data_IF_916814704871
#
_entry.id   IF_916814704871
#
_cell.length_a   1.000
_cell.length_b   1.000
_cell.length_c   1.000
_cell.angle_alpha   90.00
_cell.angle_beta   90.00
_cell.angle_gamma   90.00
#
_symmetry.space_group_name_H-M   'P 1'
#
loop_
_entity.id
_entity.type
_entity.pdbx_description
1 polymer ?
#
# COMPACT_ATOMS: atom_id res chain seq x y z
N UNK A 1 20.93 9.27 -10.36
CA UNK A 1 20.96 7.40 -9.74
C UNK A 1 19.38 7.33 -9.72
N UNK A 2 19.41 5.93 -9.23
CA UNK A 2 18.08 5.51 -8.92
C UNK A 2 17.19 6.13 -8.22
N UNK A 3 18.04 7.25 -6.81
CA UNK A 3 17.14 7.64 -6.12
C UNK A 3 17.19 8.96 -6.94
N UNK A 4 17.96 9.84 -7.28
CA UNK A 4 17.14 10.99 -8.33
C UNK A 4 16.02 10.88 -8.84
N UNK A 5 16.08 10.04 -10.26
CA UNK A 5 14.74 9.69 -10.47
C UNK A 5 13.74 9.58 -10.01
N UNK A 6 13.80 8.76 -9.02
CA UNK A 6 12.46 8.41 -8.09
C UNK A 6 12.29 9.87 -7.56
N UNK A 7 12.76 11.01 -6.74
CA UNK A 7 12.66 11.88 -6.06
C UNK A 7 12.30 13.35 -7.43
N UNK A 8 12.79 13.23 -8.39
CA UNK A 8 11.67 14.18 -9.54
C UNK A 8 10.91 13.21 -9.95
N UNK A 9 10.51 12.18 -10.55
CA UNK A 9 9.28 11.65 -10.80
C UNK A 9 8.44 12.19 -9.50
N UNK A 10 8.18 11.91 -8.32
CA UNK A 10 7.30 12.30 -7.31
C UNK A 10 7.06 13.71 -7.21
N UNK A 11 7.85 14.84 -7.87
CA UNK A 11 7.87 15.99 -7.95
C UNK A 11 6.71 16.65 -8.73
N UNK A 12 6.58 15.80 -9.84
CA UNK A 12 5.62 16.24 -10.62
C UNK A 12 3.90 15.79 -10.22
N UNK A 13 3.02 15.85 -9.91
CA UNK A 13 2.12 16.35 -9.30
C UNK A 13 0.49 14.66 -9.97
N UNK A 14 0.85 14.94 -10.99
CA UNK A 14 0.11 14.11 -11.99
C UNK A 14 0.72 12.81 -11.40
N UNK A 15 2.44 12.38 -10.94
CA UNK A 15 2.19 11.18 -11.03
C UNK A 15 2.42 10.78 -9.23
N UNK A 16 2.92 11.39 -8.43
CA UNK A 16 1.98 11.43 -7.41
C UNK A 16 0.84 10.99 -7.02
N UNK A 17 -0.52 11.78 -7.79
CA UNK A 17 -1.82 11.27 -7.81
C UNK A 17 -2.09 9.78 -7.85
N UNK A 18 -1.61 9.31 -9.58
CA UNK A 18 -2.01 8.26 -10.14
C UNK A 18 -1.03 6.82 -9.13
N UNK A 19 -0.07 7.19 -8.60
CA UNK A 19 0.41 6.34 -7.65
C UNK A 19 -0.48 6.58 -6.39
N UNK A 20 -0.49 7.56 -5.67
CA UNK A 20 -1.64 7.71 -4.57
C UNK A 20 -2.74 6.54 -4.75
N UNK A 21 -3.70 6.68 -5.74
CA UNK A 21 -4.35 5.70 -6.52
C UNK A 21 -4.59 4.95 -6.59
N UNK A 22 -3.34 4.01 -6.65
CA UNK A 22 -2.95 3.05 -6.70
C UNK A 22 -2.75 2.45 -5.62
N UNK A 23 -2.08 2.89 -4.50
CA UNK A 23 -1.41 2.48 -3.44
C UNK A 23 -3.10 2.06 -2.39
N UNK A 24 -4.42 2.82 -3.06
CA UNK A 24 -5.85 2.83 -2.85
C UNK A 24 -6.29 1.70 -3.39
N UNK A 25 -6.09 1.24 -4.22
CA UNK A 25 -6.18 -0.15 -5.04
C UNK A 25 -5.93 -1.12 -4.78
N UNK A 26 -4.36 -0.96 -4.11
CA UNK A 26 -3.73 -1.89 -3.47
C UNK A 26 -4.28 -2.15 -1.99
N UNK A 27 -4.54 -1.08 -1.50
CA UNK A 27 -5.19 -1.65 -0.26
C UNK A 27 -6.51 -2.76 0.00
N UNK A 28 -7.50 -2.40 -1.40
CA UNK A 28 -8.73 -2.91 -1.75
C UNK A 28 -8.13 -4.39 -2.20
N UNK A 29 -7.18 -4.66 -2.77
CA UNK A 29 -6.43 -6.24 -3.44
C UNK A 29 -5.96 -6.81 -2.06
N UNK A 30 -4.96 -5.91 -1.05
CA UNK A 30 -4.36 -6.53 0.37
C UNK A 30 -5.98 -7.23 0.85
N UNK A 31 -6.22 -6.39 1.03
CA UNK A 31 -7.93 -6.75 2.18
C UNK A 31 -8.53 -7.93 1.08
N UNK A 32 -9.02 -7.36 0.40
CA UNK A 32 -9.70 -8.95 -0.59
C UNK A 32 -8.59 -10.35 -0.52
N UNK A 33 -7.56 -10.27 -1.33
CA UNK A 33 -6.75 -11.35 -1.38
C UNK A 33 -6.07 -11.68 -0.35
N UNK A 34 -5.95 -11.44 0.77
CA UNK A 34 -5.78 -11.94 2.06
C UNK A 34 -6.54 -13.25 2.08
N UNK A 35 -7.90 -12.36 2.57
CA UNK A 35 -9.15 -13.42 3.18
C UNK A 35 -9.44 -14.32 1.99
N UNK A 36 -9.78 -13.81 0.72
CA UNK A 36 -9.45 -14.97 -0.39
C UNK A 36 -8.16 -16.32 -0.16
N UNK A 37 -6.80 -15.67 0.15
CA UNK A 37 -5.91 -16.70 0.12
C UNK A 37 -5.63 -18.17 1.44
N UNK A 38 -6.47 -17.44 2.38
CA UNK A 38 -6.83 -18.51 3.45
C UNK A 38 -8.28 -19.21 3.41
N UNK A 39 -9.10 -18.49 2.24
CA UNK A 39 -10.09 -19.47 1.95
C UNK A 39 -9.58 -20.25 0.88
N UNK A 40 -8.91 -20.10 0.01
CA UNK A 40 -8.13 -21.43 -1.31
C UNK A 40 -6.94 -22.44 -0.24
N UNK A 41 -6.48 -22.04 0.79
CA UNK A 41 -6.04 -22.66 2.13
C UNK A 41 -6.95 -23.68 2.48
N UNK A 42 -7.87 -23.68 2.32
CA UNK A 42 -9.46 -24.48 3.40
C UNK A 42 -9.13 -23.88 4.91
N UNK A 43 -8.61 -22.94 5.12
CA UNK A 43 -8.40 -22.82 6.60
C UNK A 43 -9.71 -21.40 7.13
N UNK A 44 -10.89 -21.70 6.31
CA UNK A 44 -12.20 -21.26 6.45
C UNK A 44 -12.35 -21.88 7.85
N UNK A 45 -12.55 -21.95 9.33
CA UNK A 45 -13.11 -22.12 10.18
C UNK A 45 -13.95 -20.83 11.27
N UNK A 46 -14.76 -21.63 11.78
CA UNK A 46 -15.96 -20.02 13.05
C UNK A 46 -14.40 -19.80 13.64
N UNK A 47 -13.88 -20.54 14.48
CA UNK A 47 -12.90 -20.10 15.31
C UNK A 47 -11.86 -19.15 14.83
N UNK A 48 -11.48 -19.54 13.42
CA UNK A 48 -10.36 -18.95 12.77
C UNK A 48 -10.26 -17.61 11.78
N UNK A 49 -11.33 -18.13 11.29
CA UNK A 49 -12.29 -16.50 11.10
C UNK A 49 -11.86 -15.08 10.55
N UNK A 50 -12.57 -14.91 12.11
CA UNK A 50 -12.50 -13.25 12.67
C UNK A 50 -10.99 -13.29 12.81
N UNK A 51 -10.41 -13.84 13.46
CA UNK A 51 -8.93 -13.54 13.91
C UNK A 51 -7.92 -13.69 12.64
N UNK A 52 -8.34 -14.10 11.27
CA UNK A 52 -7.78 -13.76 9.90
C UNK A 52 -8.08 -12.58 9.41
N UNK A 53 -9.35 -12.81 9.26
CA UNK A 53 -10.18 -11.34 8.83
C UNK A 53 -9.57 -9.70 9.87
N UNK A 54 -9.51 -9.59 11.15
CA UNK A 54 -8.48 -8.83 11.85
C UNK A 54 -7.70 -8.35 11.42
N UNK A 55 -6.28 -9.49 11.38
CA UNK A 55 -5.21 -9.57 10.94
C UNK A 55 -5.09 -8.73 9.54
N UNK A 56 -5.90 -9.37 8.15
CA UNK A 56 -5.84 -9.16 6.99
C UNK A 56 -5.99 -7.68 7.01
N UNK A 57 -6.87 -6.85 7.52
CA UNK A 57 -7.33 -5.64 7.93
C UNK A 57 -6.32 -4.80 8.30
N UNK A 58 -5.73 -5.38 9.78
CA UNK A 58 -4.46 -4.33 9.89
C UNK A 58 -3.45 -4.49 9.02
N UNK A 59 -2.80 -5.94 8.59
CA UNK A 59 -2.51 -5.68 7.41
C UNK A 59 -1.90 -5.24 5.77
N UNK A 60 -3.47 -4.62 5.80
CA UNK A 60 -4.03 -3.95 4.59
C UNK A 60 -3.71 -2.73 4.78
N UNK A 61 -4.30 -2.00 5.83
CA UNK A 61 -4.05 -0.48 6.17
C UNK A 61 -2.36 -0.27 6.60
N UNK A 62 -1.37 -1.02 7.30
CA UNK A 62 -0.22 -0.61 7.82
C UNK A 62 0.82 -0.54 6.44
N UNK A 63 0.69 -1.48 5.20
CA UNK A 63 1.18 -1.48 4.13
C UNK A 63 0.93 -0.45 3.31
N UNK A 64 -0.22 -0.48 3.06
CA UNK A 64 -1.01 0.50 2.37
C UNK A 64 -0.22 1.55 2.77
N UNK A 65 -0.83 2.47 3.88
CA UNK A 65 -0.48 3.84 5.00
C UNK A 65 1.40 3.61 5.04
N UNK A 66 2.05 2.81 5.17
CA UNK A 66 3.57 2.84 4.97
C UNK A 66 3.98 3.17 3.42
N UNK A 67 3.27 2.47 2.32
CA UNK A 67 3.88 3.03 1.33
C UNK A 67 2.99 4.40 0.76
N UNK A 68 2.15 5.27 1.14
CA UNK A 68 1.26 5.97 0.62
C UNK A 68 2.30 7.06 1.57
N UNK A 69 2.38 7.10 2.60
CA UNK A 69 2.89 8.17 2.83
C UNK A 69 4.26 8.60 2.28
N UNK A 70 5.25 7.32 1.84
CA UNK A 70 6.63 7.80 1.33
C UNK A 70 6.27 8.99 0.21
N UNK A 71 6.10 8.56 -1.27
CA UNK A 71 5.90 9.91 -2.09
C UNK A 71 5.22 11.02 -1.38
N UNK A 72 4.41 11.43 -0.62
CA UNK A 72 3.80 12.32 0.35
C UNK A 72 5.35 13.32 0.66
N UNK A 73 5.75 12.21 1.81
CA UNK A 73 6.84 12.76 2.70
C UNK A 73 7.84 13.58 1.19
N UNK A 74 8.28 12.66 0.16
CA UNK A 74 9.30 13.31 -0.96
C UNK A 74 8.88 14.35 -1.33
N UNK A 75 7.24 14.53 -2.13
CA UNK A 75 7.07 15.87 -2.46
C UNK A 75 6.89 16.43 -2.05
N UNK A 76 6.86 16.79 -0.37
CA UNK A 76 6.76 18.11 0.57
C UNK A 76 8.08 18.46 1.01
N UNK A 77 8.79 17.45 1.11
CA UNK A 77 10.25 17.49 1.92
C UNK A 77 11.48 17.69 1.32
N UNK A 78 11.54 16.56 0.47
CA UNK A 78 13.20 16.52 -0.50
C UNK A 78 12.83 17.20 -1.10
N UNK A 79 14.37 18.07 -1.33
CA UNK A 79 14.66 18.79 -2.38
C UNK A 79 14.98 17.96 -3.76
N UNK A 80 14.89 18.61 -4.90
CA UNK A 80 15.52 17.48 -6.19
C UNK A 80 16.99 17.65 -6.36
N UNK A 81 17.60 16.58 -6.51
CA UNK A 81 18.48 16.14 -6.27
C UNK A 81 19.64 17.01 -7.54
N UNK A 82 20.46 17.82 -7.68
CA UNK A 82 20.96 18.04 -8.93
C UNK A 82 21.39 17.15 -9.54
#
# INVERSE_FOLDING_TARGET
TLYSGVVATFKIPAYLVIYELGIIALFFHLNHGFHSAFQTLGLNHSKYTPIIKGFGWIYSIIISLGYFIIPLYVYFTVPIPA
#
